data_IF_909325764496
#
_entry.id   IF_909325764496
#
_cell.length_a   1.000
_cell.length_b   1.000
_cell.length_c   1.000
_cell.angle_alpha   90.00
_cell.angle_beta   90.00
_cell.angle_gamma   90.00
#
_symmetry.space_group_name_H-M   'P 1'
#
loop_
_entity.id
_entity.type
_entity.pdbx_description
1 polymer ?
#
# COMPACT_ATOMS: atom_id res chain seq x y z
N UNK A 1 -15.03 11.03 2.63
CA UNK A 1 -13.84 10.19 3.22
C UNK A 1 -12.98 8.76 2.32
N UNK A 2 -11.76 9.12 2.49
CA UNK A 2 -11.39 8.28 2.10
C UNK A 2 -11.05 6.90 2.99
N UNK A 3 -11.14 5.64 2.19
CA UNK A 3 -11.31 4.55 2.76
C UNK A 3 -10.64 3.12 1.69
N UNK A 4 -10.21 2.48 2.06
CA UNK A 4 -9.87 1.52 1.15
C UNK A 4 -10.44 0.39 0.92
N UNK A 5 -10.64 -0.03 -0.06
CA UNK A 5 -11.54 -0.67 -1.19
C UNK A 5 -11.04 -2.01 -0.50
N UNK A 6 -11.84 -2.73 0.04
CA UNK A 6 -11.54 -4.20 0.52
C UNK A 6 -12.52 -5.28 -0.27
N UNK A 7 -12.00 -6.34 -1.14
CA UNK A 7 -12.31 -7.47 -1.69
C UNK A 7 -12.09 -8.98 -1.43
N UNK A 8 -12.74 -9.44 -0.45
CA UNK A 8 -12.02 -10.48 0.63
C UNK A 8 -10.78 -10.32 0.90
N UNK A 9 -9.62 -11.09 0.93
CA UNK A 9 -8.26 -10.83 1.64
C UNK A 9 -7.33 -9.84 0.69
N UNK A 10 -8.00 -8.81 -0.05
CA UNK A 10 -7.16 -7.81 -1.15
C UNK A 10 -7.62 -6.38 -0.65
N UNK A 11 -6.92 -5.81 -0.11
CA UNK A 11 -7.42 -4.44 -0.20
C UNK A 11 -6.81 -3.47 -1.35
N UNK A 12 -7.53 -2.25 -1.24
CA UNK A 12 -6.51 -1.05 -1.92
C UNK A 12 -6.43 0.47 -1.66
N UNK A 13 -5.25 0.75 -1.32
CA UNK A 13 -5.03 1.95 -0.47
C UNK A 13 -6.14 2.91 -1.20
N UNK A 14 -6.72 4.35 -0.71
CA UNK A 14 -7.18 5.66 -1.33
C UNK A 14 -6.01 6.66 -1.67
N UNK A 15 -6.21 7.35 -2.20
CA UNK A 15 -5.05 8.55 -2.39
C UNK A 15 -5.29 9.49 -1.10
N UNK A 16 -4.32 9.37 -0.14
CA UNK A 16 -4.18 9.77 1.15
C UNK A 16 -2.85 9.85 1.41
N UNK A 17 -2.69 11.63 1.30
CA UNK A 17 -1.33 12.01 1.70
C UNK A 17 -0.43 12.10 3.35
N UNK A 18 -1.76 12.18 3.56
CA UNK A 18 -1.11 11.82 4.96
C UNK A 18 -1.05 10.44 5.47
N UNK A 19 0.29 10.25 5.39
CA UNK A 19 1.15 9.24 5.75
C UNK A 19 0.87 7.99 7.30
N UNK A 20 0.51 8.90 8.02
CA UNK A 20 0.37 8.53 9.57
C UNK A 20 -1.46 7.86 9.22
N UNK A 21 -2.18 8.65 8.84
CA UNK A 21 -3.74 8.36 8.65
C UNK A 21 -3.76 6.92 7.50
N UNK A 22 -3.01 6.90 6.45
CA UNK A 22 -2.99 6.02 5.46
C UNK A 22 -2.15 4.72 6.36
N UNK A 23 -0.85 4.51 7.02
CA UNK A 23 -0.44 2.93 7.43
C UNK A 23 -1.80 2.90 9.14
N UNK A 24 -2.15 3.74 9.48
CA UNK A 24 -3.50 3.55 10.67
C UNK A 24 -4.46 2.71 9.96
N UNK A 25 -4.97 3.13 9.11
CA UNK A 25 -6.21 2.36 8.35
C UNK A 25 -5.70 1.42 7.57
N UNK A 26 -4.29 1.28 7.10
CA UNK A 26 -4.17 -0.17 6.59
C UNK A 26 -3.58 -1.22 7.60
N UNK A 27 -3.13 -0.80 8.90
CA UNK A 27 -3.01 -1.59 10.06
C UNK A 27 -4.24 -2.36 10.05
N UNK A 28 -5.71 -1.20 10.15
CA UNK A 28 -6.67 -1.84 10.50
C UNK A 28 -7.27 -2.80 10.22
N UNK A 29 -7.24 -2.93 8.46
CA UNK A 29 -7.34 -4.17 7.39
C UNK A 29 -6.74 -5.24 7.89
N UNK A 30 -5.57 -5.08 7.66
CA UNK A 30 -4.28 -6.22 7.57
C UNK A 30 -4.82 -7.08 9.25
N UNK A 31 -5.00 -6.38 10.16
CA UNK A 31 -5.23 -6.59 11.51
C UNK A 31 -6.73 -7.82 11.15
N UNK A 32 -7.72 -7.14 10.43
CA UNK A 32 -8.90 -8.06 10.04
C UNK A 32 -8.43 -9.02 9.41
N UNK A 33 -7.43 -9.84 8.61
CA UNK A 33 -7.25 -10.83 8.36
C UNK A 33 -6.76 -10.10 6.73
N UNK A 34 -6.84 -9.02 6.24
CA UNK A 34 -6.57 -8.63 4.59
C UNK A 34 -4.74 -9.39 3.94
N UNK A 35 -4.48 -10.16 3.24
CA UNK A 35 -3.17 -10.60 3.51
C UNK A 35 -2.80 -10.04 1.73
N UNK A 36 -3.01 -9.45 1.28
CA UNK A 36 -2.56 -8.57 0.15
C UNK A 36 -3.11 -6.49 -0.05
N UNK A 37 -2.11 -6.33 0.10
CA UNK A 37 -2.55 -4.54 -0.56
C UNK A 37 -1.84 -3.95 -1.59
N UNK A 38 -2.80 -3.08 -2.24
CA UNK A 38 -2.39 -2.34 -3.47
C UNK A 38 -1.93 -1.47 -3.04
N UNK A 39 -1.02 -0.88 -3.32
CA UNK A 39 -0.60 0.60 -2.89
C UNK A 39 -0.59 1.70 -4.47
N UNK A 40 -1.42 2.73 -3.83
CA UNK A 40 -1.87 2.94 -5.33
C UNK A 40 -1.92 4.82 -4.63
N UNK A 41 -1.48 5.80 -4.97
CA UNK A 41 -1.34 6.86 -4.27
C UNK A 41 -1.36 7.63 -5.48
N UNK A 42 -2.36 8.36 -6.68
CA UNK A 42 -2.55 9.11 -7.64
C UNK A 42 -2.12 10.88 -7.82
N UNK A 43 -2.63 11.11 -5.98
CA UNK A 43 -2.07 12.55 -5.64
C UNK A 43 -0.74 13.25 -5.45
N UNK A 44 -0.03 11.94 -5.15
CA UNK A 44 1.56 11.70 -4.15
C UNK A 44 2.44 12.72 -5.52
N UNK A 45 3.63 13.23 -4.98
CA UNK A 45 4.43 13.10 -5.88
C UNK A 45 5.52 12.24 -5.60
N UNK A 46 6.49 11.99 -6.37
CA UNK A 46 7.20 10.94 -6.10
C UNK A 46 7.68 10.59 -5.04
N UNK A 47 8.41 11.60 -4.70
CA UNK A 47 9.30 11.02 -2.74
C UNK A 47 8.35 10.77 -1.98
N UNK A 48 6.90 11.29 -2.02
CA UNK A 48 6.17 10.62 -0.88
C UNK A 48 5.39 9.44 -1.30
N UNK A 49 5.52 9.16 -2.92
CA UNK A 49 4.96 8.31 -3.02
C UNK A 49 6.05 6.71 -2.79
N UNK A 50 7.09 7.02 -2.78
CA UNK A 50 8.51 6.08 -2.48
C UNK A 50 8.47 5.94 -0.91
N UNK A 51 8.15 6.91 -0.12
CA UNK A 51 8.54 6.90 1.38
C UNK A 51 7.62 6.26 1.78
N UNK A 52 6.19 6.37 1.23
CA UNK A 52 4.13 5.82 2.07
C UNK A 52 5.07 4.46 1.26
N UNK A 53 4.93 4.20 0.17
CA UNK A 53 5.32 2.42 -0.39
C UNK A 53 6.62 1.58 0.52
N UNK A 54 7.62 2.02 1.06
CA UNK A 54 8.59 1.60 1.82
C UNK A 54 7.93 1.21 3.17
N UNK A 55 7.09 2.51 3.82
CA UNK A 55 6.59 2.22 4.96
C UNK A 55 5.30 1.43 5.36
N UNK A 56 4.68 0.78 4.06
CA UNK A 56 3.41 0.41 3.48
C UNK A 56 4.34 -1.40 3.50
N UNK A 57 5.03 -1.47 2.85
CA UNK A 57 6.17 -2.65 3.16
C UNK A 57 6.60 -3.18 4.36
N UNK A 58 7.02 -2.09 5.08
CA UNK A 58 7.23 -2.71 6.53
C UNK A 58 6.23 -3.10 7.25
N UNK A 59 5.01 -2.61 7.07
CA UNK A 59 4.07 -2.66 7.80
C UNK A 59 3.24 -4.30 7.54
N UNK A 60 3.05 -4.35 5.89
CA UNK A 60 2.80 -5.59 5.27
C UNK A 60 3.24 -7.03 6.20
N UNK A 61 5.35 -6.61 6.30
CA UNK A 61 5.56 -7.74 6.79
C UNK A 61 5.41 -8.43 7.67
N UNK A 62 5.13 -6.95 8.75
CA UNK A 62 4.16 -7.38 10.16
C UNK A 62 2.93 -8.36 10.54
N UNK A 63 2.26 -8.22 8.83
CA UNK A 63 1.35 -9.34 9.18
C UNK A 63 1.44 -10.18 8.38
N UNK A 64 2.65 -10.42 7.60
CA UNK A 64 2.87 -11.89 6.42
C UNK A 64 2.20 -11.17 5.25
N UNK A 65 1.96 -9.69 4.83
CA UNK A 65 0.85 -9.60 3.61
C UNK A 65 1.75 -9.43 2.66
N UNK A 66 1.26 -9.38 1.44
CA UNK A 66 2.37 -8.80 -0.03
C UNK A 66 1.61 -7.40 0.13
N UNK A 67 2.58 -7.16 -0.70
CA UNK A 67 2.43 -5.66 -1.57
C UNK A 67 2.59 -5.61 -2.66
N UNK A 68 1.62 -4.83 -3.53
CA UNK A 68 1.44 -4.75 -4.70
C UNK A 68 2.06 -3.26 -5.14
N UNK A 69 2.60 -3.03 -5.61
CA UNK A 69 2.87 -1.67 -6.52
C UNK A 69 1.75 -1.22 -7.43
N UNK A 70 0.99 0.16 -7.51
CA UNK A 70 0.31 -0.03 -8.81
C UNK A 70 1.24 0.92 -10.07
N UNK A 71 1.52 0.94 -10.93
CA UNK A 71 1.65 1.44 -12.15
C UNK A 71 3.44 2.69 -12.38
N UNK A 72 4.09 1.77 -10.72
CA UNK A 72 5.51 2.55 -10.70
C UNK A 72 6.13 1.75 -10.22
N UNK A 73 6.55 0.99 -11.34
CA UNK A 73 7.75 -0.98 -11.44
C UNK A 73 8.52 -0.25 -10.80
N UNK A 74 9.51 0.94 -10.99
CA UNK A 74 11.01 1.25 -10.77
C UNK A 74 10.31 1.48 -9.00
N UNK A 75 9.39 1.89 -8.43
CA UNK A 75 9.64 1.66 -6.82
C UNK A 75 9.27 0.68 -6.41
N UNK A 76 8.62 -0.77 -7.01
CA UNK A 76 8.21 -1.61 -6.47
C UNK A 76 9.70 -2.68 -6.52
N UNK A 77 10.55 -2.60 -7.68
CA UNK A 77 12.06 -3.04 -7.50
C UNK A 77 12.84 -2.20 -6.73
N UNK A 78 12.64 -1.04 -6.66
CA UNK A 78 13.76 0.16 -5.64
C UNK A 78 13.31 -1.02 -4.18
N UNK A 79 11.99 -1.10 -3.58
CA UNK A 79 11.60 -1.60 -2.07
C UNK A 79 11.60 -2.68 -2.19
N UNK A 80 12.18 -3.47 -3.40
CA UNK A 80 11.72 -5.55 -3.16
C UNK A 80 10.38 -5.10 -2.46
N UNK A 81 9.48 -4.52 -3.92
CA UNK A 81 7.86 -5.09 -2.98
C UNK A 81 7.86 -6.94 -3.96
N UNK A 82 6.14 -6.96 -3.27
CA UNK A 82 5.90 -8.41 -4.08
C UNK A 82 5.60 -8.51 -5.34
N UNK A 83 5.06 -7.31 -5.62
CA UNK A 83 4.39 -7.18 -6.99
C UNK A 83 4.02 -5.75 -7.65
N UNK A 84 3.71 -5.64 -9.32
CA UNK A 84 3.76 -4.44 -9.55
C UNK A 84 2.02 -4.58 -10.31
N UNK A 85 1.10 -3.98 -10.30
CA UNK A 85 -0.12 -3.52 -11.00
C UNK A 85 0.12 -2.61 -12.35
N UNK A 86 0.27 -3.14 -13.82
CA UNK A 86 0.74 -2.53 -14.54
C UNK A 86 -0.84 -2.16 -14.94
N UNK A 87 -1.87 -1.09 -15.30
CA UNK A 87 -3.06 -1.16 -15.77
C UNK A 87 -2.79 -0.13 -17.49
#
# INVERSE_FOLDING_TARGET
MSSLKISGPYAITPDLNQTNDLLNKTRQVLEGGVKLVQYRNKSANESLRREQAKLLLSLCREYNALLIINDHLEIAIEIDADGVHVG
#
